data_IF_181720866952
#
_entry.id   IF_181720866952
#
_cell.length_a   1.000
_cell.length_b   1.000
_cell.length_c   1.000
_cell.angle_alpha   90.00
_cell.angle_beta   90.00
_cell.angle_gamma   90.00
#
_symmetry.space_group_name_H-M   'P 1'
#
loop_
_entity.id
_entity.type
_entity.pdbx_description
1 polymer ?
#
# COMPACT_ATOMS: atom_id res chain seq x y z
N UNK A 1 -0.40 -15.42 -8.32
CA UNK A 1 -1.34 -16.47 -8.37
C UNK A 1 -2.89 -16.08 -8.15
N UNK A 2 -3.75 -15.88 -9.09
CA UNK A 2 -5.13 -15.00 -8.82
C UNK A 2 -6.07 -15.48 -8.02
N UNK A 3 -6.28 -15.77 -6.91
CA UNK A 3 -7.43 -16.04 -5.66
C UNK A 3 -8.88 -15.71 -6.15
N UNK A 4 -9.41 -16.13 -6.70
CA UNK A 4 -10.63 -15.76 -6.90
C UNK A 4 -12.01 -16.22 -5.46
N UNK A 5 -12.09 -15.20 -4.46
CA UNK A 5 -13.11 -16.06 -3.68
C UNK A 5 -14.54 -15.79 -3.97
N UNK A 6 -15.10 -16.88 -3.74
CA UNK A 6 -16.58 -17.00 -3.24
C UNK A 6 -17.35 -15.70 -2.52
N UNK A 7 -18.44 -15.01 -2.65
CA UNK A 7 -18.68 -15.13 -1.16
C UNK A 7 -20.62 -15.63 -1.03
N UNK A 8 -20.75 -16.87 -1.62
CA UNK A 8 -21.68 -18.12 -1.58
C UNK A 8 -21.11 -19.30 -1.93
N UNK A 9 -21.34 -20.37 -1.32
CA UNK A 9 -20.80 -21.17 -1.76
C UNK A 9 -21.25 -22.67 -2.11
N UNK A 10 -20.96 -23.32 -3.80
CA UNK A 10 -20.72 -24.23 -4.47
C UNK A 10 -22.27 -25.11 -5.50
N UNK A 11 -21.80 -25.75 -6.27
CA UNK A 11 -21.24 -27.22 -5.96
C UNK A 11 -20.54 -27.62 -7.68
N UNK A 12 -19.19 -27.71 -7.34
CA UNK A 12 -18.47 -28.15 -8.46
C UNK A 12 -17.71 -29.18 -7.67
N UNK A 13 -17.66 -30.63 -8.03
CA UNK A 13 -17.17 -31.59 -7.67
C UNK A 13 -15.43 -31.71 -6.64
N UNK A 14 -15.15 -30.72 -6.90
CA UNK A 14 -13.51 -29.60 -6.03
C UNK A 14 -13.83 -28.61 -4.89
N UNK A 15 -14.64 -28.76 -4.60
CA UNK A 15 -15.30 -27.78 -3.70
C UNK A 15 -16.21 -28.13 -2.55
N UNK A 16 -15.94 -28.22 -1.54
CA UNK A 16 -16.78 -28.82 -0.68
C UNK A 16 -17.57 -28.07 0.41
N UNK A 17 -18.10 -27.25 -0.28
CA UNK A 17 -19.36 -26.30 -0.10
C UNK A 17 -20.64 -27.24 -1.00
N UNK A 18 -21.90 -26.13 -0.32
CA UNK A 18 -23.47 -26.12 -1.11
C UNK A 18 -23.92 -25.23 -1.29
N UNK A 19 -24.57 -24.35 -2.37
CA UNK A 19 -25.16 -23.59 -2.89
C UNK A 19 -26.95 -23.47 -2.51
N UNK A 20 -27.32 -22.80 -2.48
CA UNK A 20 -28.81 -22.68 -2.01
C UNK A 20 -29.56 -22.02 -3.39
N UNK A 21 -30.22 -22.13 -4.47
CA UNK A 21 -30.41 -21.75 -5.42
C UNK A 21 -31.10 -20.29 -5.69
N UNK A 22 -31.47 -19.42 -4.66
CA UNK A 22 -32.32 -18.78 -3.79
C UNK A 22 -32.03 -17.23 -4.18
N UNK A 23 -30.53 -16.92 -4.53
CA UNK A 23 -30.32 -15.74 -5.01
C UNK A 23 -29.70 -15.34 -6.16
N UNK A 24 -30.17 -14.60 -7.07
CA UNK A 24 -30.01 -14.07 -8.74
C UNK A 24 -28.74 -13.78 -9.36
N UNK A 25 -27.95 -13.00 -7.67
CA UNK A 25 -26.88 -12.32 -8.63
C UNK A 25 -25.10 -12.69 -7.72
N UNK A 26 -24.81 -13.34 -8.55
CA UNK A 26 -23.54 -14.10 -7.60
C UNK A 26 -22.68 -12.89 -8.06
N UNK A 27 -21.84 -11.82 -7.10
CA UNK A 27 -20.92 -10.95 -6.83
C UNK A 27 -19.70 -11.67 -6.68
N UNK A 28 -18.83 -11.36 -7.33
CA UNK A 28 -17.21 -12.03 -6.76
C UNK A 28 -16.22 -10.31 -6.26
N UNK A 29 -16.00 -11.29 -5.70
CA UNK A 29 -15.11 -10.29 -4.50
C UNK A 29 -13.56 -10.66 -5.13
N UNK A 30 -13.09 -9.41 -5.76
CA UNK A 30 -11.70 -9.83 -6.58
C UNK A 30 -10.36 -10.09 -5.21
N UNK A 31 -9.48 -10.46 -4.77
CA UNK A 31 -8.29 -10.25 -4.67
C UNK A 31 -7.23 -10.58 -5.81
N UNK A 32 -6.19 -10.22 -5.72
CA UNK A 32 -4.83 -10.69 -6.42
C UNK A 32 -3.49 -10.63 -5.76
N UNK A 33 -2.79 -11.53 -6.24
CA UNK A 33 -1.52 -11.94 -5.37
C UNK A 33 -0.72 -11.58 -6.82
N UNK A 34 0.45 -10.83 -6.73
CA UNK A 34 1.27 -10.66 -7.74
C UNK A 34 2.76 -10.18 -7.37
N UNK A 35 4.04 -10.86 -7.56
CA UNK A 35 5.09 -10.35 -7.26
C UNK A 35 5.66 -8.89 -8.09
N UNK A 36 6.23 -7.73 -7.22
CA UNK A 36 6.05 -6.78 -7.21
C UNK A 36 7.18 -6.41 -6.45
N UNK A 37 8.32 -5.04 -7.32
CA UNK A 37 8.98 -4.50 -6.82
C UNK A 37 8.62 -3.06 -6.09
N UNK A 38 9.33 -3.15 -4.72
CA UNK A 38 8.88 -1.88 -4.12
C UNK A 38 8.67 -0.28 -5.06
N UNK A 39 9.12 0.08 -5.86
CA UNK A 39 8.73 1.03 -6.88
C UNK A 39 7.81 1.06 -7.62
N UNK A 40 6.84 -0.17 -7.87
CA UNK A 40 5.72 -0.52 -8.79
C UNK A 40 4.69 -0.09 -7.46
N UNK A 41 4.64 -0.24 -6.09
CA UNK A 41 4.04 -0.62 -4.53
C UNK A 41 4.07 1.57 -4.67
N UNK A 42 4.80 1.92 -5.06
CA UNK A 42 5.12 3.47 -4.81
C UNK A 42 4.30 3.74 -5.65
N UNK A 43 4.30 3.91 -6.98
CA UNK A 43 3.46 4.07 -8.03
C UNK A 43 2.08 3.76 -7.80
N UNK A 44 2.01 2.74 -7.88
CA UNK A 44 0.14 1.78 -6.86
C UNK A 44 -0.03 2.91 -5.69
N UNK A 45 0.70 3.17 -5.00
CA UNK A 45 0.22 4.22 -3.55
C UNK A 45 -0.03 5.83 -4.25
N UNK A 46 0.56 5.88 -5.10
CA UNK A 46 0.70 7.62 -5.48
C UNK A 46 -0.40 7.36 -6.81
N UNK A 47 -0.79 6.55 -7.59
CA UNK A 47 -2.54 6.00 -8.41
C UNK A 47 -3.21 6.14 -7.68
N UNK A 48 -2.95 5.66 -6.60
CA UNK A 48 -4.66 5.12 -5.66
C UNK A 48 -4.75 6.38 -4.65
N UNK A 49 -3.83 7.45 -4.56
CA UNK A 49 -3.80 8.61 -3.74
C UNK A 49 -4.39 9.56 -4.76
N UNK A 50 -4.03 10.31 -6.04
CA UNK A 50 -4.50 10.75 -7.04
C UNK A 50 -5.96 10.29 -7.55
N UNK A 51 -6.44 9.50 -7.40
CA UNK A 51 -7.32 8.37 -7.97
C UNK A 51 -7.59 7.79 -9.03
N UNK A 52 -6.69 7.89 -9.36
CA UNK A 52 -6.38 6.80 -11.03
C UNK A 52 -6.89 5.58 -10.99
N UNK A 53 -7.69 5.76 -12.53
CA UNK A 53 -8.11 4.23 -12.67
C UNK A 53 -7.08 3.18 -13.32
N UNK A 54 -5.97 2.39 -11.85
CA UNK A 54 -5.36 1.26 -12.06
C UNK A 54 -6.35 0.12 -11.79
N UNK A 55 -5.48 -0.87 -12.62
CA UNK A 55 -6.28 -2.29 -12.59
C UNK A 55 -5.47 -3.11 -10.92
N UNK A 56 -4.75 -2.62 -10.34
CA UNK A 56 -4.48 -2.94 -8.98
C UNK A 56 -4.75 -2.31 -7.57
N UNK A 57 -5.45 -0.82 -8.23
CA UNK A 57 -5.56 0.04 -7.26
C UNK A 57 -7.17 -0.22 -7.02
N UNK A 58 -7.80 -0.06 -6.03
CA UNK A 58 -8.69 -0.44 -5.30
C UNK A 58 -9.98 0.72 -5.86
N UNK A 59 -10.98 0.47 -6.45
CA UNK A 59 -12.15 1.11 -7.03
C UNK A 59 -13.24 2.45 -5.81
N UNK A 60 -13.06 1.69 -4.95
CA UNK A 60 -14.05 2.50 -3.82
C UNK A 60 -13.00 3.47 -3.26
N UNK A 61 -13.48 4.87 -3.12
CA UNK A 61 -12.73 5.87 -2.93
C UNK A 61 -12.51 5.45 -1.46
N UNK A 62 -13.34 5.16 -0.58
CA UNK A 62 -13.22 5.26 0.80
C UNK A 62 -12.07 4.35 1.15
N UNK A 63 -11.67 3.27 0.35
CA UNK A 63 -10.59 2.57 0.67
C UNK A 63 -9.36 3.45 -0.04
N UNK A 64 -9.19 4.67 -0.31
CA UNK A 64 -8.29 5.36 -1.02
C UNK A 64 -8.02 6.63 -0.37
N UNK A 65 -9.22 6.89 0.41
CA UNK A 65 -9.06 8.21 1.88
C UNK A 65 -7.67 7.91 3.12
N UNK A 66 -7.36 7.07 3.26
CA UNK A 66 -6.53 7.84 3.83
C UNK A 66 -4.72 7.18 3.23
N UNK A 67 -4.41 6.94 2.24
CA UNK A 67 -3.15 6.70 1.51
C UNK A 67 -2.42 7.72 1.70
N UNK A 68 -0.68 7.65 1.90
CA UNK A 68 0.11 8.29 2.20
C UNK A 68 1.46 8.19 1.42
N UNK A 69 2.13 8.57 0.56
CA UNK A 69 3.28 8.22 0.05
C UNK A 69 4.36 9.15 0.25
N UNK A 70 5.72 9.09 0.59
CA UNK A 70 6.70 9.78 1.17
C UNK A 70 7.52 10.22 -0.49
N UNK A 71 7.58 11.54 -0.55
CA UNK A 71 8.01 12.13 -1.47
C UNK A 71 9.40 12.62 -1.05
N UNK A 72 10.62 12.80 -2.32
CA UNK A 72 12.01 13.22 -1.95
C UNK A 72 12.22 14.45 -1.07
N UNK A 73 11.56 15.17 -1.47
CA UNK A 73 11.18 16.32 -1.16
C UNK A 73 11.20 16.21 0.81
N UNK A 74 10.11 15.27 0.98
CA UNK A 74 10.49 15.44 2.46
C UNK A 74 11.45 15.53 3.27
N UNK A 75 12.41 14.71 2.97
CA UNK A 75 13.67 14.19 3.12
C UNK A 75 14.77 15.17 3.07
N UNK A 76 14.46 16.98 3.10
CA UNK A 76 14.66 17.87 2.43
C UNK A 76 14.84 18.55 4.07
N UNK A 77 13.82 17.99 4.94
CA UNK A 77 13.47 18.68 6.33
C UNK A 77 15.01 18.80 7.73
N UNK A 78 15.40 19.16 8.24
CA UNK A 78 16.19 19.47 9.16
C UNK A 78 16.76 18.38 9.57
N UNK A 79 15.76 17.48 10.30
CA UNK A 79 15.82 16.20 10.60
C UNK A 79 16.95 15.16 9.70
N UNK A 80 16.28 15.08 8.56
CA UNK A 80 16.97 14.35 7.19
C UNK A 80 18.41 14.98 7.22
N UNK A 81 17.82 16.51 6.83
CA UNK A 81 19.79 16.51 6.04
C UNK A 81 20.41 16.18 7.13
N UNK A 82 20.61 16.32 8.47
CA UNK A 82 21.05 15.70 9.70
C UNK A 82 21.77 14.40 9.18
N UNK A 83 20.92 13.77 8.94
CA UNK A 83 21.32 11.99 8.84
C UNK A 83 22.14 12.13 7.24
N UNK A 84 21.49 12.79 6.30
CA UNK A 84 22.16 12.78 4.94
C UNK A 84 23.31 13.20 5.26
N UNK A 85 24.13 14.25 5.93
CA UNK A 85 25.46 14.38 5.98
C UNK A 85 26.21 13.44 6.87
N UNK A 86 25.72 12.17 6.97
CA UNK A 86 26.13 11.14 7.53
C UNK A 86 26.50 9.46 6.31
N UNK A 87 26.02 9.89 5.32
CA UNK A 87 25.66 9.03 4.21
C UNK A 87 25.95 9.51 3.06
N UNK A 88 27.38 9.48 2.71
CA UNK A 88 27.70 9.82 1.08
C UNK A 88 26.58 9.66 -0.32
N UNK A 89 25.58 9.18 0.06
CA UNK A 89 24.67 8.51 -1.22
C UNK A 89 23.64 8.52 -0.93
N UNK A 90 22.55 9.14 -1.97
CA UNK A 90 21.19 9.80 -2.08
C UNK A 90 20.67 7.82 -1.78
N UNK A 91 20.26 8.25 -1.11
CA UNK A 91 19.75 6.91 -0.05
C UNK A 91 18.01 6.83 -0.52
N UNK A 92 17.86 8.28 -0.87
CA UNK A 92 16.04 8.58 -1.26
C UNK A 92 15.91 7.79 -2.72
N UNK A 93 16.59 6.46 -2.82
CA UNK A 93 15.70 5.73 -3.97
C UNK A 93 14.32 5.45 -3.84
N UNK A 94 14.07 5.14 -5.36
CA UNK A 94 12.61 4.93 -5.17
C UNK A 94 11.64 3.83 -4.55
N UNK A 95 12.75 2.37 -4.65
CA UNK A 95 12.55 1.20 -3.67
C UNK A 95 12.43 1.80 -2.18
N UNK A 96 13.01 2.68 -1.72
CA UNK A 96 13.27 2.74 -0.06
C UNK A 96 12.22 4.07 -0.17
N UNK A 97 11.93 4.89 -0.83
CA UNK A 97 10.43 5.75 -0.88
C UNK A 97 9.09 4.77 -1.18
N UNK A 98 8.82 3.84 -1.87
CA UNK A 98 7.88 2.53 -1.56
C UNK A 98 7.39 2.13 -0.36
N UNK A 99 9.23 1.63 0.17
CA UNK A 99 9.23 0.75 1.54
C UNK A 99 8.12 1.70 2.35
N UNK A 100 8.62 2.94 2.72
CA UNK A 100 8.62 3.85 3.91
C UNK A 100 7.05 4.76 3.50
N UNK A 101 6.90 4.67 2.13
CA UNK A 101 4.80 4.88 2.11
C UNK A 101 4.17 3.81 2.07
N UNK A 102 4.38 2.40 2.03
CA UNK A 102 3.77 1.87 2.50
C UNK A 102 3.83 1.58 4.14
N UNK A 103 5.07 1.49 4.81
CA UNK A 103 5.33 1.24 6.23
C UNK A 103 4.25 2.21 6.64
N UNK A 104 4.55 3.72 6.27
CA UNK A 104 3.97 5.43 6.35
C UNK A 104 2.11 4.71 6.24
N UNK A 105 1.84 4.28 4.80
CA UNK A 105 0.66 4.02 5.39
C UNK A 105 -0.19 3.17 6.42
N UNK A 106 0.02 2.37 6.24
CA UNK A 106 -0.22 0.99 7.44
C UNK A 106 0.11 2.01 8.38
N UNK A 107 0.75 2.49 9.36
CA UNK A 107 1.28 2.98 10.39
C UNK A 107 0.20 4.41 10.49
N UNK A 108 0.14 5.26 9.57
CA UNK A 108 -1.43 5.86 9.94
C UNK A 108 -2.80 5.65 9.93
N UNK A 109 -2.68 4.69 9.43
CA UNK A 109 -3.96 4.06 9.21
C UNK A 109 -4.58 3.28 10.30
N UNK A 110 -3.41 2.81 11.51
CA UNK A 110 -4.15 2.24 12.33
C UNK A 110 -4.43 3.32 13.23
N UNK A 111 -5.19 2.66 14.31
CA UNK A 111 -5.89 3.33 15.10
C UNK A 111 -5.68 3.84 16.52
N UNK A 112 -6.17 4.99 16.87
CA UNK A 112 -5.38 5.45 18.03
C UNK A 112 -5.60 4.64 19.06
N UNK A 113 -5.21 3.82 20.27
CA UNK A 113 -5.18 3.17 21.32
C UNK A 113 -5.56 4.11 22.26
N UNK A 114 -6.58 4.91 21.99
CA UNK A 114 -7.46 5.40 23.11
C UNK A 114 -7.56 4.74 24.83
N UNK A 115 -7.29 5.19 25.83
CA UNK A 115 -8.01 4.29 27.17
C UNK A 115 -9.18 3.72 27.50
N UNK A 116 -10.38 3.96 26.44
CA UNK A 116 -11.49 3.60 26.43
C UNK A 116 -11.60 1.71 26.61
N UNK A 117 -10.43 0.88 26.32
CA UNK A 117 -10.52 -0.40 26.33
C UNK A 117 -10.88 -0.85 27.89
N UNK A 118 -10.68 0.42 28.93
CA UNK A 118 -10.91 0.32 30.22
C UNK A 118 -12.53 0.78 30.53
N UNK A 119 -12.94 0.94 29.45
CA UNK A 119 -14.60 1.57 29.69
C UNK A 119 -15.06 1.02 29.23
N UNK A 120 -16.07 0.08 29.59
CA UNK A 120 -16.60 -1.14 29.13
C UNK A 120 -18.20 -0.43 28.43
N UNK A 121 -18.25 0.50 28.54
CA UNK A 121 -19.67 1.26 28.02
C UNK A 121 -19.19 1.55 26.41
N UNK A 122 -18.44 1.92 25.90
CA UNK A 122 -17.84 2.71 24.51
C UNK A 122 -16.98 1.18 23.65
N UNK A 123 -16.79 0.32 24.41
CA UNK A 123 -16.34 -0.99 23.79
C UNK A 123 -17.43 -1.24 22.26
N UNK A 124 -18.52 -1.05 22.59
CA UNK A 124 -19.81 -1.33 21.85
C UNK A 124 -19.45 -0.45 20.51
N UNK A 125 -19.01 0.50 20.38
CA UNK A 125 -19.11 1.81 19.71
C UNK A 125 -18.02 1.99 18.55
N UNK A 126 -16.76 1.08 19.11
CA UNK A 126 -15.83 1.02 18.14
C UNK A 126 -15.44 -0.30 17.12
N UNK A 127 -15.79 -0.09 15.63
CA UNK A 127 -15.27 -0.95 14.87
C UNK A 127 -13.87 -0.81 14.73
N UNK A 128 -13.66 -2.24 15.37
CA UNK A 128 -11.93 -1.78 15.71
C UNK A 128 -11.95 -2.58 14.14
N UNK A 129 -10.83 -2.56 13.43
CA UNK A 129 -10.33 -3.07 12.11
C UNK A 129 -9.02 -3.76 12.41
N UNK A 130 -8.85 -5.15 11.82
CA UNK A 130 -7.39 -5.24 11.29
C UNK A 130 -6.86 -4.63 10.71
N UNK A 131 -5.81 -4.86 10.14
CA UNK A 131 -4.91 -4.32 9.37
C UNK A 131 -5.05 -4.46 8.31
N UNK A 132 -6.21 -5.66 7.86
CA UNK A 132 -6.59 -6.00 6.47
C UNK A 132 -7.81 -5.13 6.22
N UNK A 133 -9.10 -5.03 7.33
CA UNK A 133 -9.81 -4.03 7.30
C UNK A 133 -9.52 -2.57 6.74
N UNK A 134 -8.38 -1.85 6.73
CA UNK A 134 -7.88 -0.22 6.66
C UNK A 134 -6.94 -0.49 5.19
N UNK A 135 -6.01 -1.61 5.03
CA UNK A 135 -5.52 -1.20 3.94
C UNK A 135 -5.84 -2.79 2.70
N UNK A 136 -5.65 -2.20 1.34
CA UNK A 136 -5.60 -3.06 0.59
C UNK A 136 -4.45 -3.60 -0.16
N UNK A 137 -3.53 -2.94 0.21
CA UNK A 137 -2.07 -3.65 -0.16
C UNK A 137 -1.35 -4.31 0.94
N UNK A 138 -1.01 -5.52 1.28
CA UNK A 138 -0.26 -6.23 2.30
C UNK A 138 0.72 -7.14 1.51
N UNK A 139 1.83 -7.38 2.20
CA UNK A 139 2.74 -8.18 1.72
C UNK A 139 2.36 -10.01 2.15
N UNK A 140 2.65 -10.92 0.75
CA UNK A 140 2.67 -12.31 1.49
C UNK A 140 4.30 -12.71 1.79
N UNK A 141 4.77 -11.88 2.22
CA UNK A 141 6.09 -11.96 2.40
C UNK A 141 5.96 -11.22 3.85
N UNK A 142 6.82 -12.16 5.09
CA UNK A 142 6.91 -11.18 6.26
C UNK A 142 7.70 -9.85 6.08
N UNK A 143 7.25 -8.83 6.89
CA UNK A 143 7.92 -7.83 7.10
C UNK A 143 9.24 -7.41 7.16
N UNK A 144 10.08 -8.93 7.73
CA UNK A 144 11.55 -8.40 8.16
C UNK A 144 12.08 -8.84 6.57
N UNK A 145 11.70 -9.70 5.83
CA UNK A 145 11.74 -10.17 4.41
C UNK A 145 11.67 -8.75 3.35
N UNK A 146 10.91 -7.78 3.57
CA UNK A 146 10.47 -7.08 2.90
C UNK A 146 11.50 -5.57 3.14
N UNK A 147 12.26 -5.91 4.98
CA UNK A 147 12.64 -4.61 4.93
C UNK A 147 14.03 -5.11 4.45
N UNK A 148 14.53 -6.31 4.63
CA UNK A 148 15.64 -7.20 3.66
C UNK A 148 16.28 -6.50 2.85
N UNK A 149 15.38 -5.81 1.60
CA UNK A 149 15.03 -5.45 0.15
C UNK A 149 15.69 -3.82 0.42
N UNK A 150 15.71 -3.23 1.35
CA UNK A 150 15.96 -1.70 1.21
C UNK A 150 16.84 -1.79 2.59
N UNK A 151 17.20 -2.42 3.70
CA UNK A 151 17.56 -2.24 5.04
C UNK A 151 19.09 -1.53 4.61
N UNK A 152 19.98 -1.68 3.26
CA UNK A 152 21.31 -1.45 3.23
C UNK A 152 21.72 -0.29 2.99
N UNK A 153 20.13 0.34 2.01
CA UNK A 153 19.74 1.47 1.27
C UNK A 153 19.98 2.56 2.64
N UNK A 154 18.92 2.43 3.57
CA UNK A 154 18.49 3.27 4.38
C UNK A 154 19.82 3.50 5.58
N UNK A 155 20.02 4.62 5.85
CA UNK A 155 20.49 5.36 7.11
C UNK A 155 20.97 4.00 8.10
N UNK A 156 22.24 4.09 8.98
CA UNK A 156 22.29 3.12 10.18
C UNK A 156 21.56 2.24 9.77
N UNK A 157 21.51 1.58 8.27
CA UNK A 157 21.11 -0.27 7.89
C UNK A 157 19.51 0.25 8.60
N UNK A 158 18.87 1.15 8.68
CA UNK A 158 17.66 1.51 8.85
C UNK A 158 17.32 0.88 10.52
N UNK A 159 18.53 0.89 11.71
CA UNK A 159 18.57 1.00 12.99
C UNK A 159 17.34 1.59 13.79
N UNK A 160 17.47 3.18 12.90
CA UNK A 160 16.63 4.57 13.73
C UNK A 160 15.00 4.24 12.31
N UNK A 161 14.86 3.65 12.26
CA UNK A 161 13.37 3.43 11.09
C UNK A 161 12.33 4.41 11.87
N UNK A 162 11.95 3.62 13.21
CA UNK A 162 10.81 4.12 13.97
C UNK A 162 10.98 5.48 13.95
N UNK A 163 12.24 6.66 14.30
CA UNK A 163 12.36 7.80 14.49
C UNK A 163 11.92 8.60 13.27
N UNK A 164 12.41 7.73 11.92
CA UNK A 164 12.44 7.98 10.80
C UNK A 164 10.98 8.34 10.47
N UNK A 165 10.16 7.47 10.92
CA UNK A 165 8.59 7.13 10.45
C UNK A 165 7.85 8.54 11.41
N UNK A 166 8.06 8.66 12.47
CA UNK A 166 7.91 9.37 13.26
C UNK A 166 7.75 10.92 12.50
N UNK A 167 9.06 11.20 12.17
CA UNK A 167 9.22 12.68 11.33
C UNK A 167 8.92 12.45 10.02
N UNK A 168 8.66 11.60 9.19
CA UNK A 168 8.05 11.41 8.16
C UNK A 168 6.18 11.64 8.42
N UNK A 169 5.67 10.88 9.53
CA UNK A 169 4.33 11.09 10.01
C UNK A 169 4.19 12.59 9.67
N UNK A 170 4.95 13.43 10.21
CA UNK A 170 4.64 15.15 9.68
C UNK A 170 4.18 15.20 8.75
N UNK A 171 4.42 14.77 7.80
CA UNK A 171 3.87 15.29 6.48
C UNK A 171 2.32 15.08 5.87
N UNK A 172 1.60 15.53 5.01
CA UNK A 172 0.72 14.77 4.33
C UNK A 172 1.00 15.15 2.95
N UNK A 173 0.30 14.26 2.01
CA UNK A 173 0.43 14.70 0.65
C UNK A 173 -1.08 15.49 0.38
N UNK A 174 -0.65 16.42 -0.57
CA UNK A 174 -1.28 17.82 -0.96
C UNK A 174 -1.55 17.57 -2.56
N UNK A 175 -2.58 17.74 -2.80
CA UNK A 175 -3.07 17.51 -4.23
C UNK A 175 -2.27 18.40 -5.07
N UNK A 176 -1.49 19.52 -4.35
CA UNK A 176 -0.73 20.58 -5.07
C UNK A 176 0.70 20.06 -5.16
N UNK A 177 1.28 18.91 -4.94
CA UNK A 177 2.59 18.59 -4.05
C UNK A 177 3.10 19.91 -3.57
N UNK A 178 2.82 20.67 -2.80
CA UNK A 178 3.24 21.13 -2.12
C UNK A 178 3.27 20.59 -0.32
N UNK A 179 4.40 20.67 0.34
CA UNK A 179 4.58 20.11 1.68
C UNK A 179 3.88 21.15 2.18
N UNK A 180 3.17 20.19 3.39
CA UNK A 180 2.09 20.11 4.19
C UNK A 180 2.56 19.53 5.67
N UNK A 181 2.28 20.07 6.57
CA UNK A 181 1.89 19.25 7.59
C UNK A 181 0.54 18.38 8.72
N UNK A 182 1.30 17.61 8.54
CA UNK A 182 -0.26 16.60 9.70
C UNK A 182 -0.32 16.93 11.27
N UNK A 183 -0.95 18.05 11.42
CA UNK A 183 -0.81 18.23 12.76
C UNK A 183 -1.75 17.69 13.79
N UNK A 184 -2.40 16.49 12.98
CA UNK A 184 -2.47 15.11 14.28
C UNK A 184 -1.06 14.27 14.68
N UNK A 185 -0.04 14.50 13.97
CA UNK A 185 1.34 13.79 14.44
C UNK A 185 2.12 14.87 14.57
N UNK A 186 2.06 16.06 14.05
CA UNK A 186 2.81 17.24 14.84
C UNK A 186 2.91 18.40 14.81
N UNK A 187 3.90 19.21 15.49
CA UNK A 187 3.72 20.41 15.49
C UNK A 187 5.08 21.18 15.06
N UNK A 188 4.79 22.54 15.20
CA UNK A 188 6.16 22.92 14.65
C UNK A 188 6.14 23.37 13.42
N UNK A 189 7.05 23.24 12.36
CA UNK A 189 7.03 24.22 10.92
C UNK A 189 7.47 22.90 9.86
N UNK A 190 7.11 23.11 8.59
CA UNK A 190 7.21 22.47 7.36
C UNK A 190 8.85 22.09 7.48
N UNK A 191 10.07 23.14 7.76
CA UNK A 191 11.10 22.87 7.34
C UNK A 191 11.74 22.41 8.83
N UNK A 192 11.38 22.47 9.68
CA UNK A 192 11.70 21.64 11.45
C UNK A 192 10.50 21.40 11.81
N UNK A 193 9.80 19.99 11.30
CA UNK A 193 8.41 19.25 12.40
C UNK A 193 9.00 18.68 13.45
N UNK A 194 8.16 18.91 14.67
CA UNK A 194 8.51 18.18 15.58
C UNK A 194 7.14 17.10 15.89
N UNK A 195 7.60 15.61 16.14
CA UNK A 195 6.77 14.66 16.40
C UNK A 195 5.97 15.15 17.81
N UNK A 196 4.51 14.78 17.81
CA UNK A 196 4.21 14.92 19.26
C UNK A 196 3.65 13.40 19.85
N UNK A 197 4.05 12.81 19.54
CA UNK A 197 4.14 10.63 19.86
C UNK A 197 2.66 10.49 20.07
N UNK A 198 1.50 10.90 18.89
CA UNK A 198 0.69 10.53 18.70
C UNK A 198 0.80 9.11 17.40
N UNK A 199 2.08 9.22 16.93
CA UNK A 199 2.38 7.83 16.17
C UNK A 199 2.37 6.64 16.79
N UNK A 200 3.01 6.72 18.27
CA UNK A 200 3.31 5.77 19.17
C UNK A 200 2.17 5.08 20.06
N UNK A 201 0.81 5.97 19.72
CA UNK A 201 -0.26 5.70 20.33
C UNK A 201 -1.16 4.64 19.32
N UNK A 202 -0.73 4.53 18.34
CA UNK A 202 -1.45 4.08 17.16
C UNK A 202 -1.14 2.19 17.00
N UNK A 203 -2.80 1.71 17.04
CA UNK A 203 -2.70 0.11 17.17
C UNK A 203 -3.54 -0.42 16.35
N UNK A 204 -3.00 -2.01 16.19
CA UNK A 204 -3.99 -2.36 15.23
C UNK A 204 -4.92 -3.56 16.37
N UNK A 205 -6.41 -3.82 16.57
CA UNK A 205 -6.72 -4.79 17.66
C UNK A 205 -8.08 -5.58 16.65
N UNK A 206 -8.67 -6.45 17.64
CA UNK A 206 -9.52 -7.44 17.45
C UNK A 206 -10.95 -6.42 17.59
N UNK A 207 -12.02 -6.36 16.95
CA UNK A 207 -13.40 -5.82 18.10
C UNK A 207 -13.52 -5.83 19.42
N UNK A 208 -13.48 -4.92 19.99
CA UNK A 208 -13.71 -4.25 21.47
C UNK A 208 -12.16 -3.89 21.70
N UNK A 209 -11.20 -3.89 21.49
CA UNK A 209 -10.06 -3.09 21.23
C UNK A 209 -8.72 -4.34 22.06
N UNK A 210 -9.53 -5.25 22.23
CA UNK A 210 -8.01 -5.91 22.62
C UNK A 210 -8.15 -7.58 22.52
N UNK A 211 -7.33 -8.34 21.96
CA UNK A 211 -6.17 -8.23 22.04
C UNK A 211 -5.85 -6.80 20.84
N UNK A 212 -4.22 -6.36 21.20
CA UNK A 212 -3.93 -5.14 20.28
C UNK A 212 -2.31 -4.93 19.71
N UNK A 213 -2.08 -4.78 19.09
CA UNK A 213 -0.68 -4.90 18.22
C UNK A 213 -0.52 -3.06 18.24
N UNK A 214 0.20 -2.83 18.69
CA UNK A 214 1.03 -0.97 18.86
C UNK A 214 1.56 -1.49 17.49
N UNK A 215 1.66 -0.01 16.80
CA UNK A 215 2.55 -0.33 15.51
C UNK A 215 4.14 0.15 15.51
N UNK A 216 4.49 0.70 16.59
CA UNK A 216 5.75 0.83 17.25
C UNK A 216 5.98 -0.67 17.63
N UNK A 217 5.79 -1.27 18.19
CA UNK A 217 6.16 -2.92 18.59
C UNK A 217 6.26 -3.58 16.95
N UNK A 218 5.37 -3.28 16.33
CA UNK A 218 5.77 -4.17 14.83
C UNK A 218 7.00 -3.44 14.17
N UNK A 219 6.86 -2.64 14.03
CA UNK A 219 8.15 -1.47 13.65
C UNK A 219 9.43 -2.16 13.97
N UNK A 220 9.51 -2.51 15.61
CA UNK A 220 10.64 -2.94 16.32
C UNK A 220 10.74 -4.60 15.96
N UNK A 221 9.38 -4.74 15.63
CA UNK A 221 9.87 -6.43 15.52
C UNK A 221 10.58 -6.84 14.19
N UNK A 222 10.46 -5.81 13.10
CA UNK A 222 10.89 -6.72 12.21
C UNK A 222 11.92 -5.40 11.56
N UNK A 223 12.35 -4.91 12.53
CA UNK A 223 13.67 -3.77 12.09
C UNK A 223 14.87 -5.11 13.08
N UNK A 224 14.37 -5.55 14.03
CA UNK A 224 15.33 -6.13 15.27
C UNK A 224 15.38 -7.33 14.96
N UNK A 225 14.62 -8.49 14.10
CA UNK A 225 14.58 -9.83 13.43
C UNK A 225 15.74 -10.29 12.69
N UNK A 226 15.99 -11.06 13.11
CA UNK A 226 16.78 -11.85 11.69
C UNK A 226 15.92 -11.71 10.70
N UNK A 227 16.76 -12.24 9.57
CA UNK A 227 15.85 -12.23 8.62
C UNK A 227 15.49 -13.58 8.31
N UNK A 228 14.09 -13.88 7.83
CA UNK A 228 13.23 -15.61 8.19
C UNK A 228 12.64 -15.54 9.43
N UNK A 229 12.84 -14.93 10.33
CA UNK A 229 11.80 -14.55 11.21
C UNK A 229 11.15 -13.77 11.27
N UNK A 230 9.48 -13.93 12.28
CA UNK A 230 8.04 -13.69 11.94
C UNK A 230 8.46 -12.51 12.64
N UNK A 231 7.92 -11.57 12.07
CA UNK A 231 6.91 -10.24 12.53
C UNK A 231 6.26 -10.13 13.14
N UNK A 232 5.81 -9.61 14.56
CA UNK A 232 4.22 -9.18 15.12
C UNK A 232 3.25 -8.91 14.72
N UNK A 233 3.43 -8.40 13.30
CA UNK A 233 2.23 -8.25 12.18
C UNK A 233 1.50 -9.88 12.11
N UNK A 234 2.53 -10.40 11.87
CA UNK A 234 2.20 -11.72 11.37
C UNK A 234 1.93 -12.63 12.08
N UNK A 235 2.99 -12.70 13.20
CA UNK A 235 2.41 -13.33 14.51
C UNK A 235 0.62 -13.12 14.75
N UNK A 236 0.19 -11.37 14.99
CA UNK A 236 -0.57 -11.07 15.20
C UNK A 236 -1.57 -11.54 14.45
N UNK A 237 -1.25 -11.53 13.17
CA UNK A 237 -2.40 -11.88 11.53
C UNK A 237 -3.04 -13.63 11.88
N UNK A 238 -1.95 -14.46 12.54
CA UNK A 238 -2.15 -15.93 12.66
C UNK A 238 -3.15 -16.20 13.62
N UNK A 239 -2.62 -15.16 14.68
CA UNK A 239 -3.33 -15.82 15.59
C UNK A 239 -4.96 -15.51 15.96
N UNK A 240 -5.19 -14.00 15.64
CA UNK A 240 -6.22 -13.37 15.01
C UNK A 240 -6.74 -12.57 14.17
N UNK A 241 -6.51 -13.42 13.28
CA UNK A 241 -7.33 -13.07 11.94
C UNK A 241 -7.03 -14.58 11.04
N UNK A 242 -6.87 -14.63 9.60
CA UNK A 242 -6.74 -15.98 8.64
C UNK A 242 -5.25 -15.93 8.70
N UNK A 243 -4.44 -15.24 9.32
CA UNK A 243 -3.05 -15.61 9.49
C UNK A 243 -2.19 -15.79 7.81
N UNK A 244 -2.77 -14.83 6.89
CA UNK A 244 -2.20 -14.66 5.47
C UNK A 244 -1.23 -13.41 5.06
N UNK A 245 -1.19 -12.76 6.42
CA UNK A 245 0.07 -11.66 6.23
C UNK A 245 1.21 -12.31 6.80
N UNK A 246 2.24 -12.17 5.81
CA UNK A 246 3.40 -13.34 5.89
C UNK A 246 3.93 -14.31 6.19
N UNK A 247 2.66 -15.47 5.73
CA UNK A 247 3.00 -16.90 5.36
C UNK A 247 3.72 -17.19 4.87
N UNK A 248 3.86 -16.51 3.74
CA UNK A 248 5.15 -16.97 2.38
C UNK A 248 5.72 -17.30 2.99
N UNK A 249 6.86 -16.48 3.97
CA UNK A 249 8.11 -17.21 4.34
C UNK A 249 7.94 -17.98 5.61
N UNK A 250 7.15 -18.66 6.07
CA UNK A 250 6.68 -19.22 6.87
C UNK A 250 6.41 -20.81 5.69
N UNK A 251 5.86 -20.91 4.54
CA UNK A 251 6.03 -22.15 3.85
C UNK A 251 7.13 -22.70 3.32
N UNK A 252 8.23 -21.80 4.31
CA UNK A 252 10.07 -21.92 3.58
C UNK A 252 9.69 -21.54 1.52
N UNK A 253 9.14 -20.37 1.53
CA UNK A 253 8.69 -20.10 0.15
C UNK A 253 9.21 -18.57 -0.09
N UNK A 254 10.62 -18.43 -0.82
CA UNK A 254 10.97 -17.00 -0.38
C UNK A 254 10.61 -15.80 -1.60
N UNK A 255 11.25 -15.18 -1.78
CA UNK A 255 10.97 -14.04 -2.85
C UNK A 255 10.49 -14.77 -4.17
N UNK A 256 10.09 -14.07 -4.78
CA UNK A 256 9.54 -13.97 -6.54
C UNK A 256 10.88 -13.10 -6.60
N UNK A 257 10.51 -13.76 -8.63
CA UNK A 257 11.77 -12.73 -8.79
C UNK A 257 11.00 -11.64 -9.78
N UNK A 258 11.53 -10.60 -10.88
CA UNK A 258 11.14 -9.91 -11.54
C UNK A 258 11.12 -10.65 -12.66
N UNK A 259 10.07 -10.32 -13.60
CA UNK A 259 10.20 -11.38 -15.20
C UNK A 259 11.40 -11.53 -15.96
N UNK A 260 11.96 -12.65 -16.27
CA UNK A 260 13.44 -12.18 -16.77
C UNK A 260 14.23 -11.94 -16.29
N UNK A 261 14.43 -12.49 -15.01
CA UNK A 261 15.83 -11.30 -14.31
C UNK A 261 15.11 -12.23 -12.99
N UNK A 262 17.19 -12.46 -12.28
CA UNK A 262 16.69 -13.31 -11.14
C UNK A 262 16.70 -12.05 -9.61
N UNK A 263 16.30 -10.77 -10.07
CA UNK A 263 16.04 -10.14 -9.11
C UNK A 263 15.16 -10.37 -8.11
N UNK A 264 14.83 -10.69 -6.75
CA UNK A 264 14.10 -10.84 -5.64
C UNK A 264 12.75 -9.80 -5.93
N UNK A 265 11.66 -9.76 -5.23
CA UNK A 265 10.83 -9.61 -5.46
C UNK A 265 9.64 -9.88 -4.46
N UNK A 266 9.34 -8.94 -3.42
CA UNK A 266 7.79 -9.65 -2.83
C UNK A 266 6.46 -10.05 -3.48
N UNK A 267 6.42 -11.00 -2.89
CA UNK A 267 4.35 -11.43 -3.21
C UNK A 267 3.55 -10.33 -2.35
N UNK A 268 2.80 -9.75 -3.69
CA UNK A 268 1.86 -8.43 -2.54
C UNK A 268 -0.13 -8.98 -2.83
N UNK A 269 -0.30 -9.09 -1.68
CA UNK A 269 -2.07 -9.16 -2.07
C UNK A 269 -3.02 -7.72 -2.01
N UNK A 270 -3.65 -7.61 -2.72
CA UNK A 270 -4.27 -6.35 -3.97
C UNK A 270 -5.91 -6.84 -3.60
N UNK A 271 -6.55 -6.46 -2.04
CA UNK A 271 -7.59 -6.81 -1.64
C UNK A 271 -8.62 -5.50 -2.07
N UNK A 272 -9.78 -5.73 -2.13
CA UNK A 272 -10.55 -4.84 -2.14
C UNK A 272 -10.60 -4.19 -3.34
N UNK A 273 -10.37 -5.32 -4.68
CA UNK A 273 -10.39 -4.73 -6.41
C UNK A 273 -12.14 -4.49 -6.43
N UNK A 274 -12.95 -4.72 -6.09
CA UNK A 274 -14.37 -4.20 -6.32
C UNK A 274 -14.67 -5.55 -6.36
N UNK A 275 -16.54 -5.65 -6.52
CA UNK A 275 -17.53 -6.86 -7.13
C UNK A 275 -17.63 -6.62 -8.40
N UNK A 276 -17.52 -7.44 -9.10
CA UNK A 276 -17.55 -7.67 -10.54
C UNK A 276 -18.84 -9.54 -11.10
N UNK A 277 -19.40 -8.79 -11.64
CA UNK A 277 -20.06 -10.22 -12.45
C UNK A 277 -19.20 -11.07 -13.00
N UNK A 278 -19.75 -12.09 -13.03
CA UNK A 278 -18.82 -13.27 -13.50
C UNK A 278 -18.29 -13.63 -15.31
N UNK A 279 -19.21 -12.69 -15.60
CA UNK A 279 -18.73 -12.31 -17.14
C UNK A 279 -17.86 -11.48 -17.56
N UNK A 280 -17.53 -10.59 -16.21
CA UNK A 280 -16.46 -9.03 -16.35
C UNK A 280 -15.19 -10.02 -15.64
N UNK A 281 -15.04 -10.88 -14.94
CA UNK A 281 -14.09 -11.49 -14.33
C UNK A 281 -13.39 -11.92 -15.42
N UNK A 282 -13.30 -12.43 -16.96
CA UNK A 282 -12.32 -12.89 -17.61
C UNK A 282 -11.25 -11.63 -18.27
N UNK A 283 -12.33 -10.63 -18.73
CA UNK A 283 -11.38 -8.90 -18.77
C UNK A 283 -10.73 -8.78 -17.67
N UNK A 284 -11.41 -8.41 -16.50
CA UNK A 284 -10.63 -8.05 -15.36
C UNK A 284 -9.45 -8.92 -14.69
N UNK A 285 -9.17 -9.74 -14.90
CA UNK A 285 -8.16 -10.89 -14.85
C UNK A 285 -7.09 -10.32 -16.08
N UNK A 286 -7.13 -10.46 -16.89
CA UNK A 286 -6.60 -10.00 -17.78
C UNK A 286 -5.41 -8.43 -18.01
N UNK A 287 -6.41 -7.69 -17.42
CA UNK A 287 -6.27 -6.19 -16.86
C UNK A 287 -5.24 -6.14 -15.69
N UNK A 288 -5.41 -7.14 -14.60
CA UNK A 288 -4.55 -7.36 -13.68
C UNK A 288 -3.44 -7.77 -13.95
N UNK A 289 -3.36 -8.92 -14.84
CA UNK A 289 -2.19 -9.64 -15.48
C UNK A 289 -1.17 -8.52 -16.82
N UNK A 290 -2.34 -7.82 -17.13
CA UNK A 290 -1.54 -6.98 -18.01
C UNK A 290 -0.46 -5.76 -17.18
N UNK A 291 -1.24 -4.89 -15.95
CA UNK A 291 -0.56 -4.17 -15.52
C UNK A 291 0.74 -4.94 -14.59
N UNK A 292 0.28 -6.19 -14.01
CA UNK A 292 1.72 -6.59 -13.38
C UNK A 292 2.63 -6.70 -14.09
N UNK A 293 2.72 -7.31 -15.47
CA UNK A 293 3.87 -7.32 -16.79
C UNK A 293 4.35 -6.08 -16.88
N UNK A 294 3.64 -5.02 -17.50
CA UNK A 294 3.85 -3.60 -17.54
C UNK A 294 4.64 -2.81 -16.41
N UNK A 295 4.71 -3.66 -14.95
CA UNK A 295 5.26 -2.78 -13.95
C UNK A 295 6.70 -3.96 -13.64
N UNK A 296 6.64 -4.91 -13.95
CA UNK A 296 8.02 -5.86 -14.26
C UNK A 296 8.76 -5.27 -15.39
N UNK A 297 8.26 -4.84 -16.90
CA UNK A 297 9.02 -4.28 -17.96
C UNK A 297 9.19 -2.64 -17.70
N UNK A 298 8.97 -2.36 -16.82
CA UNK A 298 9.28 -0.82 -16.35
C UNK A 298 9.88 -0.47 -15.28
N UNK A 299 10.19 -1.60 -14.82
CA UNK A 299 11.09 -1.89 -12.94
C UNK A 299 12.20 -3.60 -13.25
N UNK A 300 12.76 -3.84 -14.54
CA UNK A 300 13.30 -4.94 -14.74
C UNK A 300 14.67 -4.76 -13.34
N UNK A 301 14.92 -3.26 -12.95
CA UNK A 301 16.81 -3.41 -12.48
C UNK A 301 16.49 -2.34 -11.27
N UNK A 302 17.40 -2.76 -9.90
CA UNK A 302 17.22 -2.41 -9.15
C UNK A 302 17.73 -0.88 -9.63
N UNK A 303 17.27 0.08 -8.44
CA UNK A 303 17.53 1.37 -8.22
C UNK A 303 19.03 1.68 -7.96
N UNK A 304 19.28 2.20 -8.81
CA UNK A 304 20.83 2.71 -8.23
C UNK A 304 20.54 4.28 -8.19
N UNK A 305 21.20 4.19 -6.33
CA UNK A 305 21.35 5.35 -5.79
C UNK A 305 22.02 6.49 -7.04
N UNK A 306 21.90 7.75 -7.32
CA UNK A 306 22.20 8.34 -8.18
C UNK A 306 23.41 9.04 -7.60
N UNK A 307 24.63 8.99 -7.82
CA UNK A 307 25.59 9.96 -7.60
C UNK A 307 24.98 11.01 -7.96
N UNK A 308 25.70 12.53 -7.53
CA UNK A 308 25.24 13.77 -7.56
C UNK A 308 26.06 14.42 -8.73
N UNK A 309 25.85 13.21 -9.79
CA UNK A 309 26.25 14.00 -10.84
C UNK A 309 25.34 13.90 -12.39
N UNK A 310 24.26 13.70 -12.39
CA UNK A 310 23.05 13.89 -13.18
C UNK A 310 22.43 15.09 -12.32
N UNK A 311 22.74 16.24 -13.11
CA UNK A 311 22.34 17.52 -13.08
C UNK A 311 20.62 17.34 -13.27
N UNK A 312 19.70 18.02 -12.51
CA UNK A 312 18.73 18.98 -12.53
C UNK A 312 19.03 19.06 -14.04
N UNK A 313 18.48 18.78 -15.36
CA UNK A 313 18.07 19.28 -16.62
C UNK A 313 16.37 19.97 -15.85
N UNK A 314 16.59 20.87 -15.38
CA UNK A 314 15.38 21.73 -14.77
C UNK A 314 15.33 22.84 -16.05
N UNK A 315 14.61 22.04 -17.38
CA UNK A 315 13.90 23.26 -18.15
C UNK A 315 12.66 23.86 -17.36
N UNK A 316 12.89 25.06 -17.42
CA UNK A 316 12.12 25.96 -17.12
C UNK A 316 10.89 26.31 -17.71
N UNK A 317 10.23 25.33 -17.75
CA UNK A 317 8.61 25.99 -18.33
C UNK A 317 8.52 27.26 -18.03
N UNK A 318 8.18 28.20 -19.58
CA UNK A 318 7.95 29.58 -19.14
C UNK A 318 6.60 29.77 -18.22
N UNK A 319 6.40 30.37 -17.89
CA UNK A 319 4.59 31.01 -17.12
C UNK A 319 4.05 31.74 -17.70
N UNK A 320 3.81 31.51 -19.12
CA UNK A 320 2.81 31.72 -20.09
C UNK A 320 2.08 30.67 -20.73
N UNK A 321 0.68 30.78 -19.45
CA UNK A 321 -0.70 30.56 -20.56
C UNK A 321 -1.78 30.18 -18.96
N UNK A 322 -1.97 30.81 -18.14
CA UNK A 322 -2.90 30.33 -17.38
C UNK A 322 -4.22 31.22 -17.89
N UNK A 323 -4.98 30.97 -19.00
CA UNK A 323 -6.38 31.21 -19.12
C UNK A 323 -6.82 29.96 -20.10
N UNK A 324 -7.45 29.12 -20.00
CA UNK A 324 -8.41 28.20 -20.19
C UNK A 324 -8.90 26.68 -19.50
N UNK A 325 -9.58 26.91 -18.10
CA UNK A 325 -10.04 25.41 -17.80
C UNK A 325 -11.59 25.43 -17.67
N UNK A 326 -12.00 25.57 -18.44
CA UNK A 326 -13.53 25.06 -18.70
C UNK A 326 -14.11 24.86 -19.88
N UNK A 327 -13.02 23.64 -20.16
CA UNK A 327 -14.32 22.73 -21.44
C UNK A 327 -13.64 21.59 -22.09
N UNK A 328 -13.70 20.60 -20.73
CA UNK A 328 -13.58 18.74 -20.94
C UNK A 328 -15.11 18.02 -20.22
N UNK A 329 -16.19 18.56 -20.55
CA UNK A 329 -17.44 17.63 -20.35
C UNK A 329 -17.31 17.21 -22.01
N UNK A 330 -17.93 15.86 -22.42
CA UNK A 330 -18.56 15.53 -23.46
C UNK A 330 -17.59 14.67 -24.36
N UNK A 331 -16.58 13.83 -24.47
CA UNK A 331 -16.74 12.54 -25.95
C UNK A 331 -17.43 11.23 -25.09
N UNK A 332 -18.19 10.59 -25.60
CA UNK A 332 -18.72 9.50 -26.29
C UNK A 332 -19.70 9.67 -26.71
N UNK A 333 -19.99 9.42 -28.06
CA UNK A 333 -21.19 8.97 -28.70
C UNK A 333 -21.17 7.84 -29.24
N UNK A 334 -22.41 7.84 -29.09
CA UNK A 334 -23.21 6.21 -29.76
C UNK A 334 -22.93 6.02 -30.28
N UNK A 335 -22.46 4.92 -30.54
CA UNK A 335 -22.45 3.59 -31.82
C UNK A 335 -23.63 2.97 -32.15
N UNK A 336 -24.55 3.09 -32.73
CA UNK A 336 -25.81 2.50 -32.59
C UNK A 336 -25.11 0.85 -33.68
N UNK A 337 -25.20 -0.40 -33.29
CA UNK A 337 -25.17 -1.32 -33.60
C UNK A 337 -26.72 -2.27 -33.13
N UNK A 338 -27.43 -2.23 -34.35
CA UNK A 338 -28.46 -3.18 -33.79
C UNK A 338 -28.89 -3.38 -35.25
N UNK A 339 -28.18 -4.73 -35.75
CA UNK A 339 -28.96 -5.89 -36.70
C UNK A 339 -29.74 -6.10 -36.30
N UNK A 340 -30.77 -6.50 -36.49
CA UNK A 340 -32.49 -7.32 -36.25
C UNK A 340 -32.83 -7.24 -37.89
N UNK A 341 -32.78 -8.12 -38.67
CA UNK A 341 -34.19 -8.79 -39.86
C UNK A 341 -35.38 -9.41 -39.16
N UNK A 342 -36.02 -9.31 -39.65
CA UNK A 342 -37.27 -10.31 -39.81
C UNK A 342 -38.57 -9.62 -39.79
N UNK A 343 -39.32 -9.99 -41.20
CA UNK A 343 -40.78 -10.60 -41.30
C UNK A 343 -41.37 -9.08 -41.69
N UNK A 344 -41.68 -8.95 -43.50
CA UNK A 344 -42.96 -9.86 -43.69
C UNK A 344 -42.65 -10.08 -44.92
#
# INVERSE_FOLDING_TARGET
MIKVENSDKSLDDCNPWWILPYFRRVDWVIHATAPLMLEAIQDLIISAFKGENHPLVPRNPQRRGNIVYVEKTWLNSAYFKKKKTASKLDWATKDVLGFLSIVLTNTKNAQELSAPIWNPRLRNTRMVSGPKSLLWLLPRNNWVSVFSLVKDKLPEEGKQLWDMLEHLACYQNTRTGKLKLDKRFCEGTVDDPQPNGMLEKQAWSEEGGYPFLLVKDWVDSFVNNAAGGPDLLTKFDADHFDGQIGRFDELGKTFEHVLNSDRPVTLWEFRSQGRLHETQLPRRLKEIRNAVVELHEKYPNEPTPTSEEDKEEDEAVPEEEVLEVERCRKWWHLGNLCGKGGVH
#
